data_IF_012099253242
#
_entry.id   IF_012099253242
#
_cell.length_a   1.000
_cell.length_b   1.000
_cell.length_c   1.000
_cell.angle_alpha   90.00
_cell.angle_beta   90.00
_cell.angle_gamma   90.00
#
_symmetry.space_group_name_H-M   'P 1'
#
loop_
_entity.id
_entity.type
_entity.pdbx_description
1 polymer ?
#
# COMPACT_ATOMS: atom_id res chain seq x y z
N UNK A 1 -0.62 19.51 -14.47
CA UNK A 1 -1.61 17.97 -14.53
C UNK A 1 -0.17 16.77 -14.76
N UNK A 2 0.02 16.06 -14.00
CA UNK A 2 1.71 15.28 -13.95
C UNK A 2 0.85 13.94 -13.57
N UNK A 3 0.70 13.62 -15.32
CA UNK A 3 1.13 11.47 -15.36
C UNK A 3 2.46 11.01 -15.40
N UNK A 4 2.44 10.22 -14.15
CA UNK A 4 3.78 9.08 -14.23
C UNK A 4 3.32 7.62 -14.09
N UNK A 5 2.71 7.13 -15.07
CA UNK A 5 2.84 5.52 -15.04
C UNK A 5 4.03 5.32 -15.21
N UNK A 6 5.03 4.60 -14.50
CA UNK A 6 6.22 3.66 -15.08
C UNK A 6 6.19 2.31 -14.03
N UNK A 7 5.73 1.49 -14.61
CA UNK A 7 5.93 -0.17 -14.73
C UNK A 7 7.74 -0.04 -14.87
N UNK A 8 8.34 -0.67 -13.96
CA UNK A 8 9.16 -1.62 -14.35
C UNK A 8 9.56 -3.16 -13.61
N UNK A 9 8.56 -3.75 -14.50
CA UNK A 9 8.86 -5.17 -14.24
C UNK A 9 10.48 -5.44 -14.84
N UNK A 10 11.54 -6.91 -14.21
CA UNK A 10 12.02 -7.24 -15.21
C UNK A 10 13.68 -6.66 -14.34
N UNK A 11 14.38 -7.49 -14.49
CA UNK A 11 15.57 -7.84 -14.08
C UNK A 11 16.20 -8.82 -13.00
N UNK A 12 16.71 -9.70 -12.29
CA UNK A 12 17.41 -10.82 -13.33
C UNK A 12 17.44 -12.00 -12.75
N UNK A 13 17.47 -12.92 -13.16
CA UNK A 13 17.62 -14.39 -13.09
C UNK A 13 18.84 -14.83 -12.43
N UNK A 14 18.55 -15.88 -11.68
CA UNK A 14 19.72 -16.69 -10.30
C UNK A 14 19.26 -18.36 -10.96
N UNK A 15 20.13 -18.64 -10.91
CA UNK A 15 20.41 -20.17 -11.52
C UNK A 15 19.66 -21.26 -10.74
N UNK A 16 19.06 -22.52 -11.57
CA UNK A 16 18.90 -23.92 -11.28
C UNK A 16 19.00 -24.54 -10.13
N UNK A 17 18.32 -25.48 -9.44
CA UNK A 17 18.86 -26.62 -8.93
C UNK A 17 17.23 -27.24 -9.75
N UNK A 18 17.40 -28.59 -10.17
CA UNK A 18 16.67 -28.83 -10.95
C UNK A 18 15.86 -30.62 -9.67
N UNK A 19 14.47 -30.78 -10.10
CA UNK A 19 13.80 -31.95 -9.75
C UNK A 19 13.73 -32.61 -8.32
N UNK A 20 12.33 -32.54 -7.88
CA UNK A 20 11.98 -33.34 -6.81
C UNK A 20 10.67 -33.48 -6.53
N UNK A 21 9.41 -33.62 -7.34
CA UNK A 21 8.25 -34.22 -6.65
C UNK A 21 6.87 -33.58 -6.32
N UNK A 22 7.17 -31.63 -6.15
CA UNK A 22 5.43 -31.70 -5.69
C UNK A 22 5.53 -30.53 -6.38
N UNK A 23 4.27 -29.83 -6.92
CA UNK A 23 3.18 -28.59 -7.54
C UNK A 23 3.34 -27.92 -6.51
N UNK A 24 4.23 -27.16 -6.09
CA UNK A 24 4.32 -25.75 -5.37
C UNK A 24 3.28 -24.53 -6.80
N UNK A 25 1.94 -25.24 -6.08
CA UNK A 25 0.64 -24.03 -6.39
C UNK A 25 1.50 -22.47 -6.06
N UNK A 26 2.51 -21.74 -7.18
CA UNK A 26 2.56 -21.02 -7.38
C UNK A 26 1.82 -19.87 -8.15
N UNK A 27 0.70 -19.60 -7.48
CA UNK A 27 -0.55 -18.72 -7.61
C UNK A 27 -0.46 -17.77 -6.52
N UNK A 28 0.65 -16.79 -5.86
CA UNK A 28 1.01 -15.94 -5.17
C UNK A 28 -0.41 -15.38 -5.00
N UNK A 29 -0.56 -15.54 -3.63
CA UNK A 29 -0.96 -14.42 -2.58
C UNK A 29 -2.07 -13.46 -2.47
N UNK A 30 -3.20 -14.27 -3.43
CA UNK A 30 -4.44 -13.49 -3.44
C UNK A 30 -5.02 -14.07 -2.03
N UNK A 31 -4.39 -14.16 -0.72
CA UNK A 31 -5.12 -14.40 0.47
C UNK A 31 -5.73 -13.34 0.94
N UNK A 32 -6.73 -14.14 0.89
CA UNK A 32 -8.06 -13.79 2.03
C UNK A 32 -8.23 -12.28 2.42
N UNK A 33 -8.19 -11.35 2.13
CA UNK A 33 -8.04 -9.83 2.00
C UNK A 33 -9.14 -9.63 3.10
N UNK A 34 -8.95 -9.02 4.22
CA UNK A 34 -9.99 -8.90 5.12
C UNK A 34 -10.88 -7.71 4.27
N UNK A 35 -12.35 -7.70 4.44
CA UNK A 35 -12.78 -7.09 3.97
C UNK A 35 -13.29 -5.75 4.28
N UNK A 36 -12.97 -5.61 5.64
CA UNK A 36 -13.10 -4.65 6.29
C UNK A 36 -11.51 -4.03 6.30
N UNK A 37 -10.54 -4.08 5.68
CA UNK A 37 -9.25 -3.24 5.41
C UNK A 37 -9.55 -2.48 4.25
N UNK A 38 -8.75 -1.14 4.79
CA UNK A 38 -8.83 0.20 4.45
C UNK A 38 -7.42 0.62 4.26
N UNK A 39 -6.70 0.35 2.91
CA UNK A 39 -5.46 1.07 2.54
C UNK A 39 -5.71 2.63 1.89
N UNK A 40 -5.49 3.88 2.64
CA UNK A 40 -5.54 5.07 2.15
C UNK A 40 -3.31 5.62 1.72
N UNK A 41 -3.41 6.05 0.95
CA UNK A 41 -2.45 7.05 0.58
C UNK A 41 -2.47 8.61 0.40
N UNK A 42 -1.83 9.60 1.14
CA UNK A 42 -1.85 11.07 1.05
C UNK A 42 -0.74 11.67 0.49
N UNK A 43 -0.18 12.66 -0.07
CA UNK A 43 0.86 12.78 -0.16
C UNK A 43 0.95 14.99 0.72
N UNK A 44 2.06 14.37 1.39
CA UNK A 44 2.29 15.47 2.54
C UNK A 44 2.58 16.89 1.94
N UNK A 45 2.09 17.77 1.80
CA UNK A 45 1.61 19.30 1.04
C UNK A 45 2.55 20.47 2.04
N UNK A 46 3.36 21.31 1.29
CA UNK A 46 3.44 22.21 2.36
C UNK A 46 1.93 23.11 3.56
N UNK A 47 1.08 22.98 3.05
CA UNK A 47 0.10 23.08 4.35
C UNK A 47 -0.28 22.16 4.88
N UNK A 48 0.35 21.34 4.75
CA UNK A 48 -0.26 20.25 6.08
C UNK A 48 1.32 20.22 7.14
N UNK A 49 2.20 21.04 7.05
CA UNK A 49 3.71 21.31 7.79
C UNK A 49 3.52 22.50 8.53
N UNK A 50 3.78 22.11 9.69
CA UNK A 50 4.17 23.45 10.70
C UNK A 50 5.21 23.91 10.13
N UNK A 51 5.86 25.63 10.92
CA UNK A 51 6.82 26.56 10.23
C UNK A 51 8.11 25.83 9.95
N UNK A 52 8.61 24.61 10.65
CA UNK A 52 9.48 23.95 10.47
C UNK A 52 9.64 23.40 8.99
N UNK A 53 8.71 22.65 8.65
CA UNK A 53 8.14 21.91 7.33
C UNK A 53 8.15 20.27 7.84
N UNK A 54 7.89 20.02 9.17
CA UNK A 54 7.71 18.59 9.33
C UNK A 54 6.07 18.38 9.41
N UNK A 55 5.29 17.68 9.80
CA UNK A 55 3.98 16.82 9.49
C UNK A 55 3.54 17.46 10.85
N UNK A 56 2.28 18.15 10.73
CA UNK A 56 1.44 18.70 11.53
C UNK A 56 0.64 17.33 12.70
N UNK A 57 0.58 16.90 13.57
CA UNK A 57 0.38 15.92 14.37
C UNK A 57 -1.14 16.20 14.41
N UNK A 58 -2.16 17.06 14.11
CA UNK A 58 -3.49 17.39 13.78
C UNK A 58 -3.67 16.53 12.83
N UNK A 59 -3.12 16.97 11.77
CA UNK A 59 -3.12 16.42 10.37
C UNK A 59 -3.07 15.00 9.88
N UNK A 60 -1.99 14.52 11.54
CA UNK A 60 -1.73 12.86 10.76
C UNK A 60 -2.82 12.28 11.48
N UNK A 61 -3.35 13.16 12.47
CA UNK A 61 -4.67 12.34 13.25
C UNK A 61 -5.58 12.05 12.39
N UNK A 62 -5.77 13.59 11.59
CA UNK A 62 -7.36 13.53 10.87
C UNK A 62 -7.26 12.72 9.77
N UNK A 63 -5.91 12.23 9.28
CA UNK A 63 -5.78 11.16 8.36
C UNK A 63 -6.35 9.45 8.70
N UNK A 64 -5.66 9.81 9.89
CA UNK A 64 -5.64 8.17 10.63
C UNK A 64 -7.20 7.93 10.86
N UNK A 65 -8.24 8.96 11.41
CA UNK A 65 -9.64 8.96 11.48
C UNK A 65 -10.16 9.13 10.55
N UNK A 66 -10.03 9.60 9.60
CA UNK A 66 -10.41 9.16 8.31
C UNK A 66 -10.30 7.76 7.45
N UNK A 67 -9.18 7.14 7.75
CA UNK A 67 -9.13 5.43 7.05
C UNK A 67 -9.68 4.87 8.38
N UNK A 68 -9.68 5.29 9.63
CA UNK A 68 -10.48 4.41 10.77
C UNK A 68 -11.99 4.38 10.28
N UNK A 69 -12.47 5.53 9.93
CA UNK A 69 -13.85 6.06 9.45
C UNK A 69 -14.09 5.20 8.64
N UNK A 70 -13.13 4.81 7.25
CA UNK A 70 -13.78 4.18 5.99
C UNK A 70 -13.61 2.90 6.23
N UNK A 71 -12.64 2.24 6.83
CA UNK A 71 -12.81 0.69 7.37
C UNK A 71 -14.21 0.42 8.09
N UNK A 72 -14.57 1.44 9.41
CA UNK A 72 -15.87 0.88 9.88
C UNK A 72 -16.98 0.86 9.24
N UNK A 73 -16.94 2.15 7.84
CA UNK A 73 -17.81 1.69 6.63
C UNK A 73 -18.33 0.67 5.52
N UNK A 74 -16.87 0.01 5.59
CA UNK A 74 -16.74 -1.17 4.65
C UNK A 74 -18.20 -2.40 5.24
N UNK A 75 -18.43 -2.00 6.21
CA UNK A 75 -19.88 -3.32 6.73
C UNK A 75 -21.03 -3.22 6.70
N UNK A 76 -21.36 -2.57 5.53
CA UNK A 76 -22.77 -2.19 5.18
C UNK A 76 -22.94 -3.28 3.61
#
# INVERSE_FOLDING_TARGET
>A
GFASMFSNRTSRKSISHPESGDPPTMAEGEGYRNPTEVQMSQLVLPCHTNHRGELSIGQLLKWIDTTACLSVSAKW
#
